data_IF_718596291669
#
_entry.id   IF_718596291669
#
_cell.length_a   1.000
_cell.length_b   1.000
_cell.length_c   1.000
_cell.angle_alpha   90.00
_cell.angle_beta   90.00
_cell.angle_gamma   90.00
#
_symmetry.space_group_name_H-M   'P 1'
#
loop_
_entity.id
_entity.type
_entity.pdbx_description
1 polymer ?
#
# COMPACT_ATOMS: atom_id res chain seq x y z
N UNK A 1 8.76 -34.63 1.95
CA UNK A 1 8.81 -33.42 2.59
C UNK A 1 10.58 -34.18 3.55
N UNK A 2 10.58 -32.88 3.77
CA UNK A 2 11.94 -33.01 4.35
C UNK A 2 12.10 -31.51 5.30
N UNK A 3 11.86 -31.20 6.11
CA UNK A 3 11.87 -30.34 7.17
C UNK A 3 13.62 -30.58 7.71
N UNK A 4 14.79 -29.54 7.25
CA UNK A 4 16.16 -29.50 7.69
C UNK A 4 16.48 -29.41 9.25
N UNK A 5 15.83 -29.95 9.81
CA UNK A 5 16.18 -29.36 11.40
C UNK A 5 17.39 -28.71 12.16
N UNK A 6 17.18 -27.55 12.42
CA UNK A 6 17.83 -26.75 13.12
C UNK A 6 18.96 -27.33 13.90
N UNK A 7 20.01 -27.53 13.62
CA UNK A 7 21.56 -27.72 14.58
C UNK A 7 21.54 -26.74 15.39
N UNK A 8 22.13 -27.10 17.04
CA UNK A 8 21.75 -26.08 17.84
C UNK A 8 23.46 -25.64 18.14
N UNK A 9 23.85 -24.47 18.14
CA UNK A 9 25.10 -23.51 18.76
C UNK A 9 26.27 -24.93 19.26
N UNK A 10 27.72 -24.04 19.09
CA UNK A 10 28.37 -24.84 20.14
C UNK A 10 28.68 -24.14 21.44
N UNK A 11 29.44 -24.63 22.47
CA UNK A 11 29.72 -24.04 23.37
C UNK A 11 30.24 -22.93 23.59
N UNK A 12 32.00 -23.00 22.60
CA UNK A 12 32.42 -21.71 21.83
C UNK A 12 31.32 -20.28 21.76
N UNK A 13 30.66 -20.91 20.63
CA UNK A 13 29.29 -19.77 20.25
C UNK A 13 28.55 -19.36 21.61
N UNK A 14 28.16 -20.19 22.82
CA UNK A 14 27.94 -19.85 23.48
C UNK A 14 28.57 -18.84 24.53
N UNK A 15 30.13 -19.01 24.69
CA UNK A 15 30.81 -18.78 25.73
C UNK A 15 31.22 -17.29 25.04
N UNK A 16 31.14 -16.78 23.77
CA UNK A 16 31.61 -15.35 23.00
C UNK A 16 30.23 -14.47 23.23
N UNK A 17 29.35 -15.54 23.21
CA UNK A 17 27.97 -14.70 23.31
C UNK A 17 27.72 -14.17 24.58
N UNK A 18 28.14 -14.65 25.84
CA UNK A 18 28.32 -14.37 27.25
C UNK A 18 28.93 -13.34 27.30
N UNK A 19 30.13 -13.37 27.02
CA UNK A 19 31.80 -12.30 26.87
C UNK A 19 30.88 -10.55 26.21
N UNK A 20 30.44 -10.67 25.54
CA UNK A 20 29.52 -9.67 24.45
C UNK A 20 28.71 -8.92 25.50
N UNK A 21 27.57 -10.46 26.25
CA UNK A 21 26.62 -9.16 27.45
C UNK A 21 27.43 -8.25 28.21
N UNK A 22 28.32 -9.37 28.71
CA UNK A 22 29.22 -8.33 29.84
C UNK A 22 29.78 -7.25 29.53
N UNK A 23 31.05 -7.03 28.48
CA UNK A 23 31.91 -6.29 28.10
C UNK A 23 31.45 -4.83 26.73
N UNK A 24 30.25 -5.17 26.25
CA UNK A 24 29.70 -4.07 25.46
C UNK A 24 30.94 -4.00 24.00
N UNK A 25 31.58 -4.60 24.06
CA UNK A 25 32.85 -4.23 23.01
C UNK A 25 32.43 -5.17 21.52
N UNK A 26 33.16 -4.75 20.80
CA UNK A 26 32.81 -5.26 18.99
C UNK A 26 32.93 -6.51 19.02
N UNK A 27 31.95 -6.76 18.05
CA UNK A 27 31.76 -8.59 17.88
C UNK A 27 32.64 -9.28 17.07
N UNK A 28 33.16 -8.49 16.37
CA UNK A 28 34.58 -9.10 15.47
C UNK A 28 35.78 -9.08 16.39
N UNK A 29 36.18 -8.54 17.79
CA UNK A 29 36.89 -8.83 18.19
C UNK A 29 36.75 -9.64 19.50
N UNK A 30 35.85 -9.90 20.09
CA UNK A 30 35.18 -11.23 20.66
C UNK A 30 35.09 -12.41 20.12
N UNK A 31 34.96 -12.31 18.61
CA UNK A 31 34.68 -13.63 18.12
C UNK A 31 36.24 -13.68 17.98
N UNK A 32 37.06 -13.42 17.33
CA UNK A 32 38.39 -13.79 17.04
C UNK A 32 39.04 -14.14 18.54
N UNK A 33 38.95 -13.62 20.18
CA UNK A 33 39.26 -13.90 20.92
C UNK A 33 38.85 -15.35 21.55
N UNK A 34 37.56 -15.58 20.95
CA UNK A 34 37.69 -17.05 21.36
C UNK A 34 37.28 -18.22 20.22
N UNK A 35 38.57 -18.09 18.84
CA UNK A 35 38.34 -18.76 17.54
C UNK A 35 37.50 -18.60 16.86
N UNK A 36 35.99 -18.09 17.17
CA UNK A 36 34.94 -17.74 16.32
C UNK A 36 34.58 -17.59 15.22
N UNK A 37 34.35 -17.98 14.00
CA UNK A 37 33.88 -17.04 13.11
C UNK A 37 32.52 -16.25 13.50
N UNK A 38 32.52 -15.20 12.82
CA UNK A 38 31.62 -13.99 13.12
C UNK A 38 30.51 -14.55 12.25
N UNK A 39 30.25 -15.48 11.48
CA UNK A 39 28.96 -16.08 11.06
C UNK A 39 28.42 -16.61 10.92
N UNK A 40 29.01 -17.80 12.39
CA UNK A 40 28.72 -18.82 13.10
C UNK A 40 27.85 -17.97 14.16
N UNK A 41 28.39 -16.94 14.54
CA UNK A 41 27.16 -16.09 15.99
C UNK A 41 25.93 -15.31 15.25
N UNK A 42 26.25 -15.06 14.24
CA UNK A 42 25.20 -14.62 13.21
C UNK A 42 24.14 -15.71 12.75
N UNK A 43 23.95 -16.86 12.87
CA UNK A 43 23.50 -17.42 12.12
C UNK A 43 22.12 -18.16 13.36
N UNK A 44 21.24 -17.40 13.51
CA UNK A 44 20.06 -17.61 14.32
C UNK A 44 19.79 -17.29 15.67
N UNK A 45 19.14 -15.77 15.35
CA UNK A 45 17.96 -15.39 16.47
C UNK A 45 16.78 -15.18 15.77
N UNK A 46 15.92 -15.90 16.40
CA UNK A 46 14.41 -15.41 16.45
C UNK A 46 14.47 -14.16 17.61
N UNK A 47 13.80 -12.61 17.06
CA UNK A 47 14.35 -11.79 17.50
C UNK A 47 13.37 -10.57 18.07
N UNK A 48 12.34 -11.14 19.16
CA UNK A 48 11.66 -10.32 19.85
C UNK A 48 12.25 -9.34 20.89
N UNK A 49 12.00 -8.17 21.33
CA UNK A 49 12.60 -7.70 22.73
C UNK A 49 13.98 -7.33 23.05
N UNK A 50 14.17 -6.24 23.40
CA UNK A 50 13.68 -5.10 24.31
C UNK A 50 15.19 -4.18 24.65
N UNK A 51 14.97 -2.95 24.20
CA UNK A 51 15.58 -1.92 25.39
C UNK A 51 16.14 -0.58 24.60
N UNK A 52 15.79 0.11 25.39
CA UNK A 52 15.97 1.63 25.15
C UNK A 52 16.69 2.07 26.33
N UNK A 53 17.63 3.28 26.62
CA UNK A 53 17.59 4.18 27.43
C UNK A 53 18.95 4.89 27.39
N UNK A 54 18.68 6.28 27.18
CA UNK A 54 19.71 8.00 26.78
C UNK A 54 19.85 7.95 25.63
N UNK A 55 19.59 9.04 25.30
CA UNK A 55 19.71 10.61 25.26
C UNK A 55 21.25 10.92 24.37
N UNK A 56 21.37 11.75 23.67
CA UNK A 56 20.21 12.70 23.24
C UNK A 56 20.37 12.76 21.31
N UNK A 57 19.46 13.18 21.16
CA UNK A 57 19.49 14.00 19.74
C UNK A 57 18.06 13.87 19.23
N UNK A 58 17.43 14.94 19.37
CA UNK A 58 16.30 15.85 18.81
C UNK A 58 16.61 15.58 17.14
N UNK A 59 15.96 15.03 16.35
CA UNK A 59 15.75 15.26 14.61
C UNK A 59 16.18 13.86 14.08
N UNK A 60 16.50 12.51 14.99
CA UNK A 60 16.72 11.36 14.09
C UNK A 60 15.77 10.32 13.51
N UNK A 61 14.76 11.41 13.42
CA UNK A 61 13.21 11.20 12.08
C UNK A 61 13.72 11.04 10.84
N UNK A 62 14.57 10.95 9.98
CA UNK A 62 14.46 10.87 8.79
C UNK A 62 15.33 9.25 8.05
N UNK A 63 14.55 8.10 8.05
CA UNK A 63 14.95 7.22 6.50
C UNK A 63 16.25 6.88 6.37
N UNK A 64 16.25 5.55 6.62
CA UNK A 64 16.74 4.58 5.15
C UNK A 64 16.31 3.24 4.90
N UNK A 65 15.14 3.06 4.36
CA UNK A 65 15.07 1.44 4.08
C UNK A 65 14.94 2.13 2.11
N UNK A 66 15.73 1.33 1.30
CA UNK A 66 14.84 0.05 0.89
C UNK A 66 15.81 -1.61 0.88
N UNK A 67 14.88 -2.03 0.12
CA UNK A 67 15.42 -3.56 -0.24
C UNK A 67 14.83 -3.92 -2.09
N UNK A 68 15.11 -4.90 -2.29
CA UNK A 68 16.20 -6.02 -2.31
C UNK A 68 17.46 -5.96 -3.16
N UNK A 69 18.29 -7.07 -3.23
CA UNK A 69 19.44 -7.23 -4.01
C UNK A 69 19.19 -7.43 -5.15
N UNK A 70 20.60 -7.31 -6.30
CA UNK A 70 20.61 -8.30 -7.71
C UNK A 70 22.55 -8.32 -7.71
N UNK A 71 22.37 -9.45 -7.91
CA UNK A 71 23.65 -9.96 -7.68
C UNK A 71 24.69 -10.19 -8.95
N UNK A 72 25.58 -9.28 -8.93
CA UNK A 72 26.42 -9.53 -10.26
C UNK A 72 28.09 -9.10 -9.75
N UNK A 73 28.59 -9.86 -9.37
CA UNK A 73 29.98 -9.52 -8.51
C UNK A 73 29.75 -8.77 -7.16
N UNK A 74 30.85 -8.43 -7.15
CA UNK A 74 31.76 -7.65 -5.78
C UNK A 74 31.71 -6.24 -5.79
N UNK A 75 30.90 -5.52 -6.80
CA UNK A 75 30.93 -4.00 -6.71
C UNK A 75 29.27 -3.17 -6.28
N UNK A 76 29.67 -2.71 -5.25
CA UNK A 76 28.24 -2.09 -4.47
C UNK A 76 28.77 -0.12 -5.14
N UNK A 77 27.27 0.71 -5.38
CA UNK A 77 27.82 1.96 -5.29
C UNK A 77 26.56 2.68 -5.06
N UNK A 78 26.74 3.37 -4.78
CA UNK A 78 25.37 4.56 -4.41
C UNK A 78 26.08 5.54 -5.11
N UNK A 79 25.24 6.69 -5.49
CA UNK A 79 25.26 7.68 -6.08
C UNK A 79 24.43 9.27 -5.70
N UNK A 80 24.91 9.94 -4.78
CA UNK A 80 24.46 10.92 -4.48
C UNK A 80 25.89 11.99 -4.13
N UNK A 81 26.09 12.74 -5.39
CA UNK A 81 26.42 13.69 -6.03
C UNK A 81 25.84 14.58 -6.86
N UNK A 82 25.27 15.77 -6.26
CA UNK A 82 24.28 16.88 -6.37
C UNK A 82 23.04 16.78 -6.57
N UNK A 83 21.90 17.99 -5.89
CA UNK A 83 20.89 18.46 -6.03
C UNK A 83 19.66 16.93 -6.00
N UNK A 84 19.23 17.40 -4.92
CA UNK A 84 17.76 17.53 -4.27
C UNK A 84 16.74 17.08 -4.95
N UNK A 85 15.82 16.45 -4.15
CA UNK A 85 14.15 15.56 -4.58
C UNK A 85 14.37 14.22 -5.36
N UNK A 86 13.59 13.27 -4.16
CA UNK A 86 13.49 12.28 -4.62
C UNK A 86 12.23 11.44 -3.74
N UNK A 87 10.88 11.71 -4.00
CA UNK A 87 9.97 11.06 -4.02
C UNK A 87 9.10 10.46 -5.23
N UNK A 88 9.27 9.27 -6.10
CA UNK A 88 8.45 8.58 -6.71
C UNK A 88 9.10 6.75 -6.69
N UNK A 89 7.90 6.21 -6.14
CA UNK A 89 8.35 4.80 -6.73
C UNK A 89 6.71 4.59 -8.63
N UNK A 90 7.69 3.94 -8.76
CA UNK A 90 7.15 3.36 -9.47
C UNK A 90 7.32 1.52 -10.20
N UNK A 91 6.60 0.97 -9.79
CA UNK A 91 7.19 -0.91 -10.29
C UNK A 91 8.00 -0.82 -10.42
N UNK A 92 8.46 -1.49 -8.94
CA UNK A 92 9.00 -2.79 -8.96
C UNK A 92 9.18 -3.04 -7.08
N UNK A 93 8.78 -3.96 -6.44
CA UNK A 93 9.14 -4.18 -4.89
C UNK A 93 10.49 -4.00 -4.55
N UNK A 94 10.93 -3.72 -3.48
CA UNK A 94 10.30 -4.60 -2.20
C UNK A 94 10.27 -3.58 -0.57
N UNK A 95 8.89 -3.52 -0.63
CA UNK A 95 8.66 -3.73 1.21
C UNK A 95 9.48 -4.66 1.68
N UNK A 96 9.89 -4.51 3.08
CA UNK A 96 10.91 -5.19 4.06
C UNK A 96 9.69 -6.58 4.20
N UNK A 97 10.08 -7.67 3.84
CA UNK A 97 9.20 -8.70 3.84
C UNK A 97 8.68 -9.39 5.21
N UNK A 98 9.62 -8.84 6.27
CA UNK A 98 9.41 -9.23 7.20
C UNK A 98 8.46 -8.65 8.14
N UNK A 99 7.89 -7.39 7.84
CA UNK A 99 6.97 -6.20 8.28
C UNK A 99 5.46 -7.10 7.33
N UNK A 100 5.81 -7.57 6.23
CA UNK A 100 4.73 -7.69 5.53
C UNK A 100 3.82 -9.16 6.25
N UNK A 101 5.26 -10.07 6.68
CA UNK A 101 4.61 -11.38 6.82
C UNK A 101 4.46 -11.68 8.40
N UNK A 102 4.96 -10.34 9.04
CA UNK A 102 5.25 -10.45 10.72
C UNK A 102 3.36 -9.79 10.65
N UNK A 103 2.91 -8.64 10.03
CA UNK A 103 1.47 -8.67 10.77
C UNK A 103 0.70 -9.54 9.93
N UNK A 104 0.81 -10.53 8.80
CA UNK A 104 0.10 -11.56 8.27
C UNK A 104 -0.04 -12.97 9.36
N UNK A 105 0.81 -12.80 10.68
CA UNK A 105 0.57 -13.73 11.77
C UNK A 105 0.00 -13.03 13.00
N UNK A 106 -0.54 -12.11 12.62
CA UNK A 106 -1.00 -11.79 13.75
C UNK A 106 0.41 -11.05 14.72
N UNK A 107 1.55 -10.66 14.27
CA UNK A 107 3.12 -10.31 15.11
C UNK A 107 2.88 -9.20 15.23
N UNK A 108 3.36 -7.91 16.35
CA UNK A 108 3.50 -7.01 16.34
C UNK A 108 4.33 -6.21 15.75
N UNK A 109 3.86 -5.40 14.57
CA UNK A 109 4.94 -4.67 14.13
C UNK A 109 5.39 -3.18 14.51
N UNK A 110 6.69 -3.93 14.73
CA UNK A 110 7.86 -2.66 15.48
C UNK A 110 7.79 -1.42 14.45
N UNK A 111 6.99 -0.70 13.84
CA UNK A 111 7.09 0.38 13.35
C UNK A 111 6.11 1.37 13.62
N UNK A 112 6.14 2.88 13.65
CA UNK A 112 5.03 3.42 13.88
C UNK A 112 4.06 3.50 13.41
N UNK A 113 2.91 3.97 13.97
CA UNK A 113 1.66 3.45 14.13
C UNK A 113 1.19 4.15 12.23
N UNK A 114 1.32 5.24 11.85
CA UNK A 114 1.22 6.02 10.68
C UNK A 114 2.03 5.17 9.72
N UNK A 115 2.70 4.08 9.50
CA UNK A 115 3.52 3.30 8.59
C UNK A 115 2.75 2.45 8.50
N UNK A 116 1.29 1.63 9.16
CA UNK A 116 0.75 0.46 9.43
C UNK A 116 -0.24 0.46 7.99
N UNK A 117 -0.68 2.07 7.84
CA UNK A 117 -1.54 1.87 6.40
C UNK A 117 -0.40 1.76 4.88
N UNK A 118 0.81 2.56 5.21
CA UNK A 118 1.76 2.41 3.91
C UNK A 118 2.10 0.77 3.73
N UNK A 119 2.68 0.16 4.86
CA UNK A 119 2.65 -1.35 4.89
C UNK A 119 1.73 -2.23 4.45
N UNK A 120 0.30 -1.83 5.24
CA UNK A 120 -0.62 -2.82 4.45
C UNK A 120 -1.07 -3.08 3.00
N UNK A 121 -1.26 -1.40 2.60
CA UNK A 121 -1.65 -1.00 1.27
C UNK A 121 -0.60 -1.65 0.02
N UNK A 122 1.11 -1.63 0.92
CA UNK A 122 1.61 -2.04 -0.05
C UNK A 122 1.80 -3.93 0.16
N UNK A 123 1.14 -4.06 0.81
CA UNK A 123 0.90 -5.99 1.15
C UNK A 123 -0.30 -6.27 0.39
N UNK A 124 -1.14 -5.38 0.50
CA UNK A 124 -2.15 -6.15 -0.40
C UNK A 124 -1.90 -5.41 -2.31
N UNK A 125 -1.26 -4.50 -2.68
CA UNK A 125 -0.88 -4.14 -3.78
C UNK A 125 -0.36 -5.06 -4.62
N UNK A 126 0.83 -6.06 -3.66
CA UNK A 126 1.81 -6.77 -4.42
C UNK A 126 1.79 -8.35 -3.81
N UNK A 127 0.75 -8.24 -2.82
CA UNK A 127 0.75 -9.65 -2.16
C UNK A 127 -0.34 -10.86 -3.18
N UNK A 128 -0.19 -12.08 -2.69
CA UNK A 128 -1.05 -12.84 -2.87
C UNK A 128 -2.74 -13.19 -2.57
N UNK A 129 -3.15 -14.10 -3.52
CA UNK A 129 -4.70 -13.93 -3.20
C UNK A 129 -4.65 -14.45 -1.63
N UNK A 130 -3.63 -15.28 -0.74
CA UNK A 130 -3.56 -15.88 0.65
C UNK A 130 -3.80 -14.33 1.56
N UNK A 131 -2.93 -13.45 0.96
CA UNK A 131 -2.35 -12.13 1.55
C UNK A 131 -3.91 -11.37 1.55
N UNK A 132 -4.54 -11.06 0.49
CA UNK A 132 -5.94 -10.73 0.46
C UNK A 132 -7.16 -10.96 1.76
N UNK A 133 -6.87 -12.65 1.49
CA UNK A 133 -8.27 -13.47 2.35
C UNK A 133 -7.40 -13.51 4.29
N UNK A 134 -6.26 -13.45 4.30
CA UNK A 134 -6.31 -13.30 5.58
C UNK A 134 -6.36 -11.88 6.23
N UNK A 135 -6.28 -10.90 5.23
CA UNK A 135 -6.54 -9.41 5.46
C UNK A 135 -7.96 -9.21 5.73
N UNK A 136 -8.90 -9.98 4.86
CA UNK A 136 -10.16 -10.14 4.82
C UNK A 136 -10.91 -10.73 6.14
N UNK A 137 -10.03 -11.89 6.68
CA UNK A 137 -10.68 -12.58 7.92
C UNK A 137 -10.36 -11.34 9.20
N UNK A 138 -9.23 -10.28 9.03
CA UNK A 138 -8.89 -9.35 10.06
C UNK A 138 -10.20 -8.23 9.62
N UNK A 139 -10.18 -8.10 8.91
CA UNK A 139 -11.74 -6.94 8.57
C UNK A 139 -13.05 -7.50 9.42
N UNK A 140 -13.40 -8.79 8.83
CA UNK A 140 -14.66 -9.67 9.18
C UNK A 140 -14.26 -9.29 10.95
N UNK A 141 -13.25 -9.99 11.48
CA UNK A 141 -12.78 -10.03 13.13
C UNK A 141 -12.35 -8.40 14.09
N UNK A 142 -11.90 -7.81 13.12
CA UNK A 142 -11.71 -6.12 13.59
C UNK A 142 -12.57 -5.23 14.51
N UNK A 143 -12.28 -4.54 15.64
CA UNK A 143 -12.83 -3.59 15.73
C UNK A 143 -12.61 -1.89 15.64
N UNK A 144 -11.62 -2.21 15.89
CA UNK A 144 -10.57 -0.56 15.65
C UNK A 144 -9.84 -0.26 14.17
N UNK A 145 -9.75 -1.24 13.89
CA UNK A 145 -8.68 -1.13 12.70
C UNK A 145 -9.64 -1.12 11.29
N UNK A 146 -10.77 -1.77 11.46
CA UNK A 146 -11.72 -2.40 10.52
C UNK A 146 -12.01 -1.48 9.16
N UNK A 147 -12.22 -0.02 9.11
CA UNK A 147 -12.38 1.09 8.16
C UNK A 147 -10.59 0.99 7.49
N UNK A 148 -9.79 0.94 8.35
CA UNK A 148 -8.38 1.19 7.59
C UNK A 148 -8.22 -0.22 7.05
N UNK A 149 -8.09 -0.95 7.66
CA UNK A 149 -8.17 -2.74 6.74
C UNK A 149 -9.07 -3.09 5.31
N UNK A 150 -9.91 -2.64 5.60
CA UNK A 150 -11.73 -1.96 4.45
C UNK A 150 -10.52 -1.33 3.19
N UNK A 151 -9.92 0.03 3.33
CA UNK A 151 -9.21 0.58 2.64
C UNK A 151 -7.74 -0.35 2.31
N UNK A 152 -7.20 -0.58 2.75
CA UNK A 152 -6.18 -1.73 2.06
C UNK A 152 -6.60 -2.50 1.43
N UNK A 153 -7.59 -3.18 1.81
CA UNK A 153 -8.19 -4.54 0.62
C UNK A 153 -8.69 -4.03 -1.14
N UNK A 154 -8.92 -2.22 -1.28
CA UNK A 154 -9.10 -2.20 -2.30
C UNK A 154 -7.85 -1.47 -3.08
N UNK A 155 -6.66 -2.18 -2.23
CA UNK A 155 -5.16 -1.84 -2.93
C UNK A 155 -4.93 -2.86 -4.21
N UNK A 156 -5.50 -4.19 -4.12
CA UNK A 156 -5.11 -4.94 -5.01
C UNK A 156 -5.20 -5.07 -6.87
N UNK A 157 -4.35 -5.09 -7.11
CA UNK A 157 -4.46 -5.34 -8.85
C UNK A 157 -5.07 -6.21 -9.34
N UNK A 158 -5.58 -7.23 -7.99
CA UNK A 158 -6.04 -8.57 -9.04
C UNK A 158 -7.81 -8.04 -9.18
N UNK A 159 -8.18 -8.42 -10.89
CA UNK A 159 -9.36 -8.08 -11.35
C UNK A 159 -10.46 -8.79 -10.31
N UNK A 160 -10.16 -9.87 -10.60
CA UNK A 160 -11.55 -10.95 -9.64
C UNK A 160 -11.61 -10.70 -8.13
N UNK A 161 -10.61 -10.44 -7.58
CA UNK A 161 -10.38 -10.23 -6.33
C UNK A 161 -11.44 -8.42 -6.14
N UNK A 162 -10.97 -7.57 -6.79
CA UNK A 162 -12.30 -6.13 -6.73
C UNK A 162 -13.40 -6.35 -7.46
N UNK A 163 -13.22 -7.17 -8.50
CA UNK A 163 -14.71 -7.76 -8.81
C UNK A 163 -15.85 -8.35 -7.55
N UNK A 164 -14.90 -9.24 -6.44
CA UNK A 164 -15.69 -9.64 -5.37
C UNK A 164 -16.04 -8.76 -4.48
N UNK A 165 -15.39 -8.09 -4.43
CA UNK A 165 -14.96 -6.87 -3.02
C UNK A 165 -15.99 -5.90 -3.89
N UNK A 166 -16.35 -5.59 -5.16
CA UNK A 166 -17.32 -4.77 -5.62
C UNK A 166 -19.03 -5.63 -5.41
N UNK A 167 -18.92 -6.82 -5.30
CA UNK A 167 -19.84 -7.71 -5.48
C UNK A 167 -20.25 -7.45 -3.59
N UNK A 168 -19.19 -7.52 -2.97
CA UNK A 168 -19.81 -7.56 -1.39
C UNK A 168 -20.26 -6.10 -0.92
N UNK A 169 -19.93 -4.79 -1.56
CA UNK A 169 -20.56 -3.54 -1.84
C UNK A 169 -21.97 -3.06 -1.52
N UNK A 170 -22.92 -4.76 -2.14
CA UNK A 170 -24.11 -4.40 -2.12
C UNK A 170 -24.59 -5.64 -0.88
N UNK A 171 -24.23 -6.22 0.04
CA UNK A 171 -24.26 -6.59 1.22
C UNK A 171 -23.96 -5.80 2.16
N UNK A 172 -25.02 -5.08 3.05
CA UNK A 172 -24.90 -4.62 4.06
C UNK A 172 -23.93 -5.12 4.94
N UNK A 173 -24.25 -6.09 5.33
CA UNK A 173 -23.63 -7.25 6.04
C UNK A 173 -22.67 -7.78 6.25
N UNK A 174 -21.64 -7.25 4.80
CA UNK A 174 -20.28 -7.54 4.81
C UNK A 174 -19.62 -6.15 4.70
N UNK A 175 -20.07 -5.50 3.97
CA UNK A 175 -19.27 -4.05 3.99
C UNK A 175 -20.63 -3.30 4.33
N UNK A 176 -20.60 -2.34 5.47
CA UNK A 176 -21.37 -1.55 6.15
C UNK A 176 -21.87 -0.13 4.28
N UNK A 177 -23.49 0.30 4.64
CA UNK A 177 -24.07 1.32 3.80
C UNK A 177 -22.87 2.20 3.85
N UNK A 178 -22.20 3.27 4.52
CA UNK A 178 -21.84 3.83 5.19
C UNK A 178 -20.22 3.88 4.15
N UNK A 179 -19.42 3.00 4.56
CA UNK A 179 -18.41 2.80 3.76
C UNK A 179 -18.41 2.36 2.49
N UNK A 180 -19.78 1.81 1.56
CA UNK A 180 -19.53 1.49 0.21
C UNK A 180 -18.94 2.49 -1.09
N UNK A 181 -19.55 3.82 -0.58
CA UNK A 181 -19.01 4.93 -1.21
C UNK A 181 -17.37 5.00 -0.94
N UNK A 182 -16.73 5.15 0.16
CA UNK A 182 -15.35 4.95 0.26
C UNK A 182 -14.59 3.73 -0.65
N UNK A 183 -15.19 2.47 -0.71
CA UNK A 183 -14.72 1.29 -1.35
C UNK A 183 -14.84 1.71 -2.64
N UNK A 184 -16.18 1.49 -3.08
CA UNK A 184 -15.95 2.14 -4.81
C UNK A 184 -15.04 3.28 -5.16
N UNK A 185 -14.74 4.23 -4.35
CA UNK A 185 -13.92 5.66 -4.50
C UNK A 185 -13.01 4.89 -4.63
N UNK A 186 -12.15 4.04 -3.60
CA UNK A 186 -11.15 3.90 -3.33
C UNK A 186 -10.09 2.69 -4.62
N UNK A 187 -11.65 2.11 -4.93
CA UNK A 187 -10.96 0.67 -6.03
C UNK A 187 -11.06 1.49 -7.21
N UNK A 188 -11.57 2.75 -7.78
CA UNK A 188 -11.67 3.19 -8.76
C UNK A 188 -9.96 4.45 -8.71
N UNK A 189 -9.54 4.59 -7.70
CA UNK A 189 -8.64 5.65 -7.76
C UNK A 189 -7.17 4.48 -8.05
N UNK A 190 -6.83 3.65 -7.37
CA UNK A 190 -6.18 2.89 -6.80
C UNK A 190 -5.45 1.98 -8.37
N UNK A 191 -6.36 1.80 -8.81
CA UNK A 191 -5.64 0.85 -10.54
C UNK A 191 -6.46 1.47 -11.56
N UNK A 192 -5.93 1.27 -12.71
CA UNK A 192 -6.92 1.87 -14.02
C UNK A 192 -8.44 0.25 -14.36
N UNK A 193 -7.50 -0.75 -14.03
CA UNK A 193 -8.40 -1.98 -13.43
C UNK A 193 -9.75 -1.61 -12.83
N UNK A 194 -9.30 -1.84 -11.18
CA UNK A 194 -10.18 -0.69 -10.54
C UNK A 194 -11.14 0.08 -11.07
N UNK A 195 -10.86 1.06 -11.73
CA UNK A 195 -11.65 2.24 -12.32
C UNK A 195 -12.70 1.98 -13.34
N UNK A 196 -12.43 0.76 -14.18
CA UNK A 196 -13.10 0.40 -15.44
C UNK A 196 -14.18 -0.62 -14.55
N UNK A 197 -13.69 -1.32 -13.80
CA UNK A 197 -14.92 -2.29 -13.04
C UNK A 197 -15.64 -1.17 -12.26
N UNK A 198 -15.58 -0.33 -11.63
CA UNK A 198 -16.31 0.49 -10.71
C UNK A 198 -17.28 0.94 -10.96
N UNK A 199 -16.79 1.94 -12.77
CA UNK A 199 -17.56 2.28 -13.82
C UNK A 199 -19.02 1.41 -14.41
N UNK A 200 -18.10 0.55 -14.60
CA UNK A 200 -19.51 -0.42 -14.98
C UNK A 200 -20.63 -1.14 -13.85
N UNK A 201 -19.96 -1.17 -12.67
CA UNK A 201 -20.58 -1.47 -11.33
C UNK A 201 -21.33 -0.39 -11.24
N UNK A 202 -21.03 0.73 -11.17
CA UNK A 202 -21.94 1.82 -11.19
C UNK A 202 -23.15 2.34 -11.92
N UNK A 203 -22.83 2.14 -13.27
CA UNK A 203 -23.91 2.12 -14.36
C UNK A 203 -24.63 1.29 -14.03
N UNK A 204 -24.52 -0.28 -13.96
CA UNK A 204 -25.39 -1.89 -13.44
C UNK A 204 -26.23 -1.30 -12.24
N UNK A 205 -25.72 -0.73 -11.19
CA UNK A 205 -26.29 -0.66 -9.84
C UNK A 205 -26.64 1.11 -9.49
N UNK A 206 -26.88 1.48 -10.49
CA UNK A 206 -27.22 3.37 -10.11
C UNK A 206 -28.12 3.38 -9.39
N UNK A 207 -29.48 2.49 -9.81
CA UNK A 207 -30.75 2.88 -9.31
C UNK A 207 -30.87 2.51 -7.41
N UNK A 208 -29.92 1.77 -7.05
CA UNK A 208 -29.54 1.27 -5.85
C UNK A 208 -29.00 2.14 -5.27
N UNK A 209 -27.79 2.74 -5.98
CA UNK A 209 -27.36 3.84 -4.94
C UNK A 209 -28.46 5.10 -4.82
N UNK A 210 -29.08 5.54 -6.02
CA UNK A 210 -29.75 6.21 -6.05
C UNK A 210 -30.81 6.59 -4.97
N UNK A 211 -31.12 5.56 -4.31
CA UNK A 211 -31.83 4.77 -3.43
C UNK A 211 -31.31 4.76 -2.43
N UNK A 212 -30.09 4.46 -2.11
CA UNK A 212 -29.26 4.35 -0.67
C UNK A 212 -28.93 5.48 -0.08
N UNK A 213 -28.59 6.55 -1.24
CA UNK A 213 -27.54 7.48 -1.01
C UNK A 213 -28.20 8.82 -1.21
N UNK A 214 -28.84 8.96 -2.39
CA UNK A 214 -29.76 9.93 -2.75
C UNK A 214 -30.01 11.26 -2.20
N UNK A 215 -30.62 10.91 -1.11
CA UNK A 215 -30.89 11.88 0.14
C UNK A 215 -30.01 12.43 0.87
N UNK A 216 -28.56 11.44 1.02
CA UNK A 216 -27.23 11.56 2.01
C UNK A 216 -26.76 13.06 0.85
N UNK A 217 -26.50 13.51 1.81
CA UNK A 217 -25.99 14.97 1.52
C UNK A 217 -23.83 14.80 1.01
N UNK A 218 -23.23 13.89 1.65
CA UNK A 218 -21.96 13.74 1.28
C UNK A 218 -21.42 12.33 0.77
N UNK A 219 -22.49 11.24 0.87
CA UNK A 219 -21.94 9.79 0.22
C UNK A 219 -21.97 10.21 -0.82
N UNK A 220 -23.34 10.15 -1.71
CA UNK A 220 -23.48 10.17 -2.90
C UNK A 220 -22.33 11.26 -3.85
N UNK A 221 -21.90 12.37 -3.12
CA UNK A 221 -21.44 13.17 -4.19
C UNK A 221 -19.64 12.88 -3.88
N UNK A 222 -19.98 12.77 -2.57
CA UNK A 222 -18.17 11.82 -2.62
C UNK A 222 -18.12 10.98 -3.22
N UNK A 223 -18.94 9.91 -3.85
CA UNK A 223 -19.05 8.40 -4.67
C UNK A 223 -18.36 9.05 -5.93
N UNK A 224 -19.43 10.08 -6.50
CA UNK A 224 -19.14 10.34 -7.76
C UNK A 224 -18.03 11.47 -8.15
N UNK A 225 -17.65 12.15 -6.79
CA UNK A 225 -16.30 12.49 -7.43
C UNK A 225 -15.20 11.85 -7.07
N UNK A 226 -15.18 10.90 -6.60
CA UNK A 226 -13.76 10.08 -6.24
C UNK A 226 -13.64 9.32 -7.50
N UNK A 227 -14.80 8.67 -8.10
CA UNK A 227 -14.49 7.92 -9.32
C UNK A 227 -14.69 8.78 -10.49
N UNK A 228 -15.18 9.63 -10.81
CA UNK A 228 -15.20 10.58 -12.10
C UNK A 228 -14.32 11.36 -12.61
N UNK A 229 -13.63 11.68 -11.34
CA UNK A 229 -12.50 12.62 -10.77
C UNK A 229 -11.36 11.52 -11.62
N UNK A 230 -11.06 10.73 -11.52
CA UNK A 230 -9.86 9.46 -11.58
C UNK A 230 -9.98 9.36 -13.04
N UNK A 231 -10.76 9.94 -13.86
CA UNK A 231 -10.47 9.61 -15.21
C UNK A 231 -9.66 10.73 -16.07
N UNK A 232 -9.14 10.20 -17.39
CA UNK A 232 -8.11 10.93 -18.17
C UNK A 232 -8.39 10.90 -19.31
N UNK A 233 -9.25 10.21 -20.61
CA UNK A 233 -9.44 10.05 -21.46
C UNK A 233 -10.88 10.49 -22.33
N UNK A 234 -10.70 11.29 -23.39
CA UNK A 234 -11.71 11.68 -23.92
C UNK A 234 -13.38 10.65 -24.31
N UNK A 235 -13.17 9.35 -24.09
CA UNK A 235 -13.74 8.13 -24.27
C UNK A 235 -14.45 8.34 -23.20
N UNK A 236 -14.05 8.04 -21.85
CA UNK A 236 -14.34 8.26 -20.54
C UNK A 236 -15.17 9.29 -19.96
N UNK A 237 -15.02 10.44 -20.74
CA UNK A 237 -15.94 11.78 -20.69
C UNK A 237 -16.62 11.39 -21.21
N UNK A 238 -16.89 11.08 -22.70
CA UNK A 238 -18.44 10.52 -23.63
C UNK A 238 -19.23 10.05 -22.63
N UNK A 239 -18.80 8.66 -22.12
CA UNK A 239 -19.40 7.36 -21.71
C UNK A 239 -20.18 7.83 -20.40
N UNK A 240 -19.34 9.25 -19.87
CA UNK A 240 -19.74 9.73 -18.57
C UNK A 240 -20.90 10.80 -18.62
N UNK A 241 -20.68 11.61 -19.80
CA UNK A 241 -21.88 12.85 -20.38
C UNK A 241 -22.85 11.56 -20.75
N UNK A 242 -23.16 10.89 -21.34
CA UNK A 242 -24.07 10.32 -22.17
C UNK A 242 -25.10 9.35 -21.34
N UNK A 243 -24.11 8.99 -20.00
CA UNK A 243 -24.67 7.97 -18.88
C UNK A 243 -25.70 9.47 -17.99
N UNK A 244 -25.00 10.55 -17.79
CA UNK A 244 -25.80 11.23 -17.10
C UNK A 244 -26.87 12.64 -17.93
N UNK A 245 -26.60 12.36 -18.95
CA UNK A 245 -27.38 12.79 -19.67
C UNK A 245 -29.52 12.47 -19.75
N UNK A 246 -29.33 11.40 -19.44
CA UNK A 246 -30.65 10.60 -19.80
C UNK A 246 -31.77 11.16 -18.81
N UNK A 247 -31.79 12.30 -18.03
CA UNK A 247 -33.02 12.66 -17.34
C UNK A 247 -32.88 12.28 -15.90
N UNK A 248 -32.45 12.00 -15.55
CA UNK A 248 -31.42 11.27 -14.22
C UNK A 248 -31.66 11.48 -12.97
N UNK A 249 -32.69 11.60 -12.00
CA UNK A 249 -32.35 12.81 -10.86
C UNK A 249 -31.51 12.14 -9.77
N UNK A 250 -30.22 13.19 -10.03
CA UNK A 250 -28.81 12.65 -9.05
C UNK A 250 -29.27 13.25 -7.89
N UNK A 251 -30.27 13.88 -7.54
CA UNK A 251 -30.55 14.21 -5.99
C UNK A 251 -29.12 15.18 -5.61
N UNK A 252 -28.66 14.74 -4.64
CA UNK A 252 -27.19 15.21 -3.58
C UNK A 252 -26.12 15.52 -4.30
N UNK A 253 -25.97 14.24 -6.00
CA UNK A 253 -24.93 14.20 -6.52
C UNK A 253 -24.57 15.33 -7.69
N UNK A 254 -25.51 15.52 -8.05
CA UNK A 254 -25.97 16.43 -9.54
C UNK A 254 -24.92 17.48 -9.42
N UNK A 255 -24.84 18.39 -8.45
CA UNK A 255 -23.25 19.56 -8.69
C UNK A 255 -21.78 18.44 -8.53
N UNK A 256 -21.76 16.92 -7.75
CA UNK A 256 -20.14 16.41 -7.73
C UNK A 256 -20.58 15.86 -9.47
N UNK A 257 -21.55 15.53 -10.30
CA UNK A 257 -21.23 14.65 -11.36
C UNK A 257 -20.85 16.40 -12.38
N UNK A 258 -21.80 17.44 -12.22
CA UNK A 258 -21.15 18.72 -13.23
C UNK A 258 -19.55 19.15 -13.36
N UNK A 259 -19.19 19.53 -11.57
CA UNK A 259 -17.62 19.55 -11.53
C UNK A 259 -17.03 18.66 -11.68
N UNK A 260 -17.14 17.18 -11.77
CA UNK A 260 -16.00 16.23 -12.27
C UNK A 260 -16.42 16.03 -13.38
N UNK A 261 -16.50 16.21 -14.39
CA UNK A 261 -16.96 16.27 -15.99
C UNK A 261 -16.31 17.71 -16.07
N UNK A 262 -16.64 18.94 -14.97
CA UNK A 262 -15.67 19.91 -15.97
C UNK A 262 -14.03 19.73 -15.32
N UNK A 263 -13.60 18.91 -14.38
CA UNK A 263 -12.36 18.60 -13.76
C UNK A 263 -11.69 17.79 -15.12
N UNK A 264 -12.49 16.35 -15.56
CA UNK A 264 -12.11 15.97 -16.44
C UNK A 264 -11.61 16.36 -17.70
N UNK A 265 -12.45 17.85 -18.15
CA UNK A 265 -12.16 18.26 -19.26
C UNK A 265 -11.62 19.45 -19.39
N UNK A 266 -10.78 20.09 -17.93
CA UNK A 266 -9.47 20.65 -17.17
C UNK A 266 -8.25 20.00 -17.45
N UNK A 267 -8.59 18.12 -17.18
CA UNK A 267 -7.22 17.24 -17.07
C UNK A 267 -6.77 16.90 -18.94
N UNK A 268 -7.77 16.79 -19.64
CA UNK A 268 -7.81 16.56 -20.74
C UNK A 268 -7.01 17.90 -21.50
N UNK A 269 -7.34 19.02 -21.65
CA UNK A 269 -6.90 20.31 -21.65
C UNK A 269 -5.53 20.46 -21.58
N UNK A 270 -5.29 20.24 -20.28
CA UNK A 270 -3.67 20.32 -19.77
C UNK A 270 -3.24 19.51 -20.35
N UNK A 271 -3.54 18.39 -20.16
CA UNK A 271 -2.53 16.66 -21.11
C UNK A 271 -2.61 17.69 -22.41
N UNK A 272 -3.15 18.00 -23.00
CA UNK A 272 -3.03 18.31 -24.58
C UNK A 272 -2.18 19.58 -25.03
N UNK A 273 -2.12 20.44 -24.19
CA UNK A 273 -1.01 21.27 -23.62
C UNK A 273 0.40 21.28 -23.36
N UNK A 274 0.38 20.42 -22.71
CA UNK A 274 1.46 19.74 -21.89
C UNK A 274 2.61 18.40 -22.10
N UNK A 275 1.69 17.60 -22.63
CA UNK A 275 2.06 16.16 -22.17
C UNK A 275 3.43 15.63 -23.25
N UNK A 276 3.78 16.82 -24.53
CA UNK A 276 4.71 16.76 -24.91
C UNK A 276 5.79 17.20 -24.51
N UNK A 277 5.75 18.31 -23.55
CA UNK A 277 6.80 19.31 -22.98
C UNK A 277 6.96 18.14 -21.81
N UNK A 278 6.48 17.96 -21.02
CA UNK A 278 6.80 16.86 -19.90
C UNK A 278 7.13 15.55 -20.51
N UNK A 279 6.97 15.12 -21.77
CA UNK A 279 7.50 13.81 -21.96
C UNK A 279 9.36 14.28 -22.65
N UNK A 280 9.34 15.42 -23.13
CA UNK A 280 10.74 15.53 -23.24
C UNK A 280 11.62 16.27 -22.52
N UNK A 281 10.75 16.96 -21.38
CA UNK A 281 11.82 17.05 -20.09
C UNK A 281 11.88 15.41 -19.32
N UNK A 282 10.89 14.86 -19.24
CA UNK A 282 11.12 13.35 -18.86
C UNK A 282 12.42 13.02 -19.00
N UNK A 283 12.85 12.54 -20.83
CA UNK A 283 12.93 12.22 -21.44
C UNK A 283 15.14 12.89 -21.43
N UNK A 284 15.26 13.96 -20.93
CA UNK A 284 16.18 14.49 -21.06
C UNK A 284 16.62 14.80 -19.62
N UNK A 285 15.79 14.29 -18.67
CA UNK A 285 16.20 14.47 -17.35
C UNK A 285 16.34 12.75 -16.32
N UNK A 286 15.61 12.14 -17.59
CA UNK A 286 15.78 10.28 -16.53
C UNK A 286 16.96 9.82 -16.99
N UNK A 287 17.84 10.24 -16.45
CA UNK A 287 19.79 9.49 -16.43
C UNK A 287 20.11 9.35 -15.36
#
# INVERSE_FOLDING_TARGET
MSTKKIKPYKEDDIAALTDMKKNKTSLRKIAFKHGVLVSTLKGRKNNNNKGFNGSDNQLDYLWKVPIMYKTKGNTFTYLLSTKQATIKFPTDGVMNPDHTINWMKGEDIKVRYDLHSIIRNCAISHGTLEFWEYAFQNYLNSGTEKYNILMSLTETKNKTILQRLLNYTLDTNIIGSEDTPYVLGNIASNSRIGRELTWNFIKKNINMLLQRYGNELFLLPKLFSSVINSFTKNEDLRDIELFFNNNMDLKSGKQAVKQSIENIKAKLEWKKKNEDDLNRWVLNNAY
#
